data_IF_331129732562
#
_entry.id   IF_331129732562
#
_cell.length_a   1.000
_cell.length_b   1.000
_cell.length_c   1.000
_cell.angle_alpha   90.00
_cell.angle_beta   90.00
_cell.angle_gamma   90.00
#
_symmetry.space_group_name_H-M   'P 1'
#
loop_
_entity.id
_entity.type
_entity.pdbx_description
1 polymer ?
#
# COMPACT_ATOMS: atom_id res chain seq x y z
N UNK A 1 -46.90 -21.19 -37.50
CA UNK A 1 -47.02 -20.12 -36.37
C UNK A 1 -45.34 -19.92 -36.01
N UNK A 2 -44.79 -18.91 -36.39
CA UNK A 2 -44.14 -18.11 -36.13
C UNK A 2 -44.05 -17.33 -34.73
N UNK A 3 -43.08 -17.55 -34.01
CA UNK A 3 -42.95 -16.66 -33.20
C UNK A 3 -41.66 -15.45 -33.00
N UNK A 4 -42.49 -14.48 -33.16
CA UNK A 4 -41.44 -13.07 -33.65
C UNK A 4 -40.52 -12.99 -31.70
N UNK A 5 -39.34 -13.25 -31.76
CA UNK A 5 -38.77 -12.12 -30.71
C UNK A 5 -38.39 -11.14 -31.19
N UNK A 6 -38.96 -9.90 -30.81
CA UNK A 6 -38.90 -8.77 -30.44
C UNK A 6 -37.93 -8.14 -29.43
N UNK A 7 -36.83 -8.06 -29.94
CA UNK A 7 -35.55 -6.81 -28.88
C UNK A 7 -36.61 -5.59 -28.31
N UNK A 8 -37.12 -5.66 -26.80
CA UNK A 8 -37.21 -4.85 -26.32
C UNK A 8 -36.00 -5.05 -25.36
N UNK A 9 -34.78 -5.28 -25.03
CA UNK A 9 -34.29 -5.41 -23.46
C UNK A 9 -33.80 -3.87 -23.69
N UNK A 10 -34.43 -3.22 -22.13
CA UNK A 10 -34.46 -1.66 -21.93
C UNK A 10 -33.08 -1.10 -21.88
N UNK A 11 -32.54 -0.20 -22.55
CA UNK A 11 -31.17 0.47 -22.67
C UNK A 11 -30.78 1.45 -21.32
N UNK A 12 -31.75 0.94 -20.38
CA UNK A 12 -31.61 1.82 -19.21
C UNK A 12 -30.71 1.13 -18.19
N UNK A 13 -30.66 -0.58 -18.06
CA UNK A 13 -29.99 -1.37 -17.17
C UNK A 13 -28.51 -1.78 -17.19
N UNK A 14 -27.79 -0.91 -18.81
CA UNK A 14 -26.20 -1.22 -19.13
C UNK A 14 -25.62 0.28 -18.68
N UNK A 15 -26.21 1.07 -17.30
CA UNK A 15 -25.30 1.66 -17.54
C UNK A 15 -24.93 1.83 -15.81
N UNK A 16 -25.79 0.28 -15.52
CA UNK A 16 -25.31 0.41 -13.68
C UNK A 16 -24.21 -1.04 -13.51
N UNK A 17 -23.78 -1.23 -14.56
CA UNK A 17 -22.69 -2.72 -14.62
C UNK A 17 -21.18 -2.17 -15.40
N UNK A 18 -21.21 -0.69 -15.24
CA UNK A 18 -19.64 -0.18 -15.38
C UNK A 18 -19.16 0.23 -14.13
N UNK A 19 -19.44 -0.67 -13.15
CA UNK A 19 -18.06 -0.60 -12.06
C UNK A 19 -17.59 -1.91 -13.13
N UNK A 20 -16.41 -1.68 -13.81
CA UNK A 20 -15.44 -2.65 -13.93
C UNK A 20 -14.91 -2.93 -13.08
N UNK A 21 -14.99 -4.47 -12.28
CA UNK A 21 -14.20 -5.18 -11.84
C UNK A 21 -12.89 -5.70 -11.99
N UNK A 22 -12.29 -4.29 -11.98
CA UNK A 22 -10.31 -4.47 -11.56
C UNK A 22 -10.42 -5.16 -10.17
N UNK A 23 -10.61 -6.84 -10.14
CA UNK A 23 -9.95 -7.53 -9.43
C UNK A 23 -8.48 -7.39 -9.53
N UNK A 24 -8.05 -5.72 -8.56
CA UNK A 24 -6.63 -5.50 -8.33
C UNK A 24 -6.63 -5.27 -7.31
N UNK A 25 -5.26 -5.57 -6.44
CA UNK A 25 -5.08 -5.15 -5.21
C UNK A 25 -4.06 -3.92 -5.38
N UNK A 26 -4.38 -2.71 -4.72
CA UNK A 26 -3.92 -1.53 -4.78
C UNK A 26 -3.14 -1.36 -3.88
N UNK A 27 -1.98 -1.03 -4.21
CA UNK A 27 -0.75 -1.21 -2.97
C UNK A 27 -0.66 0.86 -3.18
N UNK A 28 -0.72 1.36 -1.99
CA UNK A 28 0.03 3.25 -2.33
C UNK A 28 1.39 2.92 -1.56
N UNK A 29 2.61 3.34 -2.41
CA UNK A 29 3.89 4.20 -1.97
C UNK A 29 3.77 4.99 -1.10
N UNK A 30 4.20 5.05 -0.13
CA UNK A 30 4.55 6.37 1.20
C UNK A 30 6.12 6.39 1.34
N UNK A 31 6.18 7.86 1.92
CA UNK A 31 7.33 7.98 2.43
C UNK A 31 7.78 9.27 2.47
N UNK A 32 8.08 9.87 3.24
CA UNK A 32 9.53 11.45 3.13
C UNK A 32 9.99 11.51 1.68
N UNK A 33 9.96 12.79 1.54
CA UNK A 33 10.87 13.17 0.56
C UNK A 33 12.19 12.61 0.31
N UNK A 34 12.86 12.43 -0.75
CA UNK A 34 13.81 12.16 -1.23
C UNK A 34 14.65 10.64 -0.61
N UNK A 35 13.48 9.97 -0.22
CA UNK A 35 13.66 8.21 0.38
C UNK A 35 13.94 7.45 -0.94
N UNK A 36 13.96 7.99 -2.18
CA UNK A 36 13.74 7.31 -3.24
C UNK A 36 12.32 6.67 -3.70
N UNK A 37 11.11 6.68 -3.66
CA UNK A 37 10.28 6.37 -3.81
C UNK A 37 9.58 6.54 -5.24
N UNK A 38 10.01 7.73 -6.20
CA UNK A 38 9.66 8.10 -7.49
C UNK A 38 10.89 6.90 -8.27
N UNK A 39 11.95 6.49 -7.73
CA UNK A 39 13.06 5.64 -8.48
C UNK A 39 12.47 4.21 -8.18
N UNK A 40 12.16 3.60 -7.16
CA UNK A 40 11.11 2.35 -6.88
C UNK A 40 10.48 2.24 -7.74
N UNK A 41 9.00 3.04 -7.60
CA UNK A 41 7.98 3.07 -8.61
C UNK A 41 8.63 3.49 -9.81
N UNK A 42 9.63 4.15 -10.85
CA UNK A 42 9.92 4.03 -12.29
C UNK A 42 10.30 2.61 -12.20
N UNK A 43 11.35 2.06 -11.41
CA UNK A 43 11.74 0.47 -11.55
C UNK A 43 10.11 -0.39 -11.66
N UNK A 44 10.04 -0.48 -10.91
CA UNK A 44 8.57 -1.22 -10.93
C UNK A 44 7.58 -1.18 -11.83
N UNK A 45 7.33 -0.27 -12.61
CA UNK A 45 6.48 0.37 -13.60
C UNK A 45 7.31 -0.49 -14.90
N UNK A 46 8.27 0.12 -14.74
CA UNK A 46 9.49 -0.05 -16.61
C UNK A 46 9.79 -1.57 -16.44
N UNK A 47 9.35 -2.77 -15.15
CA UNK A 47 9.70 -3.79 -15.16
C UNK A 47 8.76 -4.25 -15.98
N UNK A 48 7.56 -3.92 -16.46
CA UNK A 48 6.01 -4.77 -17.26
C UNK A 48 6.09 -3.68 -18.38
N UNK A 49 6.21 -3.96 -19.27
CA UNK A 49 6.05 -2.83 -20.40
C UNK A 49 4.45 -3.20 -21.19
N UNK A 50 4.02 -3.91 -20.48
CA UNK A 50 2.43 -3.87 -20.79
C UNK A 50 1.64 -2.65 -20.19
N UNK A 51 2.01 -1.66 -19.13
CA UNK A 51 2.14 -0.71 -18.39
C UNK A 51 0.63 0.52 -19.68
N UNK A 52 -0.41 0.40 -20.02
CA UNK A 52 -1.32 1.26 -20.05
C UNK A 52 -0.97 2.38 -19.59
N UNK A 53 -0.11 3.07 -21.13
CA UNK A 53 0.14 4.86 -20.02
C UNK A 53 -1.19 5.42 -20.56
N UNK A 54 -1.68 5.53 -18.84
CA UNK A 54 -1.92 7.12 -19.29
C UNK A 54 -1.44 7.95 -18.84
N UNK A 55 -1.82 8.87 -20.60
CA UNK A 55 -0.90 9.75 -20.08
C UNK A 55 -1.42 11.17 -18.91
N UNK A 56 -0.04 11.56 -18.43
CA UNK A 56 -0.13 12.70 -17.36
C UNK A 56 -1.42 13.49 -17.81
N UNK A 57 -1.96 13.68 -16.87
CA UNK A 57 -2.80 15.17 -16.60
C UNK A 57 -2.41 15.07 -14.84
N UNK A 58 -2.17 16.47 -15.00
CA UNK A 58 -1.66 17.22 -14.00
C UNK A 58 -2.35 16.92 -12.17
N UNK A 59 -3.01 16.53 -12.03
CA UNK A 59 -3.48 16.27 -10.57
C UNK A 59 -4.06 15.02 -10.09
N UNK A 60 -3.82 13.34 -10.82
CA UNK A 60 -3.93 11.62 -10.55
C UNK A 60 -2.02 11.82 -10.36
N UNK A 61 -2.33 10.82 -9.38
CA UNK A 61 -1.87 10.12 -8.89
C UNK A 61 -0.99 8.83 -9.90
N UNK A 62 0.51 8.93 -10.05
CA UNK A 62 0.91 8.15 -10.63
C UNK A 62 0.44 6.72 -10.48
N UNK A 63 -0.51 6.16 -11.25
CA UNK A 63 -0.36 4.66 -11.11
C UNK A 63 0.16 3.52 -12.20
N UNK A 64 0.45 2.61 -11.35
CA UNK A 64 1.78 1.77 -12.22
C UNK A 64 0.65 -0.33 -11.98
N UNK A 65 0.43 -0.42 -13.30
CA UNK A 65 0.06 -2.12 -12.73
C UNK A 65 1.10 -2.55 -13.33
N UNK A 66 1.57 -3.83 -12.22
CA UNK A 66 2.63 -4.81 -12.33
C UNK A 66 1.99 -6.07 -12.36
N UNK A 67 2.74 -7.30 -13.20
CA UNK A 67 2.42 -8.35 -13.11
C UNK A 67 2.93 -9.26 -11.64
N UNK A 68 1.92 -10.29 -10.79
CA UNK A 68 2.76 -10.99 -9.57
C UNK A 68 3.75 -12.27 -10.34
N UNK A 69 4.57 -12.14 -10.17
CA UNK A 69 5.65 -13.40 -10.43
C UNK A 69 5.32 -14.68 -10.03
N UNK A 70 4.99 -15.64 -11.36
CA UNK A 70 4.61 -17.02 -9.89
C UNK A 70 5.01 -18.40 -11.09
N UNK A 71 6.43 -18.93 -10.50
CA UNK A 71 7.09 -19.75 -11.00
C UNK A 71 6.36 -21.08 -10.99
N UNK A 72 5.07 -21.27 -10.48
CA UNK A 72 4.24 -22.44 -10.39
C UNK A 72 3.36 -22.19 -11.59
N UNK A 73 3.07 -20.72 -12.09
CA UNK A 73 1.87 -20.02 -13.31
C UNK A 73 2.94 -20.56 -14.43
N UNK A 74 4.31 -20.14 -14.47
CA UNK A 74 4.99 -20.63 -15.66
C UNK A 74 5.59 -22.02 -16.16
N UNK A 75 5.96 -22.92 -14.92
CA UNK A 75 5.89 -24.17 -14.87
C UNK A 75 4.74 -25.21 -15.58
N UNK A 76 3.66 -24.71 -14.96
CA UNK A 76 1.98 -25.14 -16.04
C UNK A 76 2.16 -24.84 -17.03
N UNK A 77 1.99 -23.59 -17.59
CA UNK A 77 1.83 -22.91 -18.76
C UNK A 77 2.58 -23.74 -19.51
N UNK A 78 4.20 -23.47 -19.54
CA UNK A 78 5.13 -24.77 -20.34
C UNK A 78 4.72 -26.07 -20.14
N UNK A 79 4.59 -26.67 -19.26
CA UNK A 79 3.65 -28.16 -19.10
C UNK A 79 2.27 -28.37 -20.50
N UNK A 80 1.69 -27.43 -20.22
CA UNK A 80 0.52 -27.45 -20.91
C UNK A 80 0.22 -26.92 -22.17
N UNK A 81 1.48 -26.46 -22.91
CA UNK A 81 2.36 -25.31 -23.90
C UNK A 81 0.50 -24.14 -23.74
N UNK A 82 0.85 -23.67 -22.91
CA UNK A 82 -0.27 -22.44 -23.46
C UNK A 82 -0.74 -21.39 -24.11
N UNK A 83 -1.28 -20.64 -24.73
CA UNK A 83 -1.31 -20.30 -26.02
C UNK A 83 -1.45 -18.89 -25.29
N UNK A 84 -1.40 -18.74 -24.12
CA UNK A 84 -1.39 -17.56 -23.58
C UNK A 84 -1.73 -17.79 -22.00
N UNK A 85 -0.85 -16.53 -21.43
CA UNK A 85 -0.89 -16.97 -19.62
C UNK A 85 -1.08 -15.40 -19.38
N UNK A 86 -1.68 -15.86 -18.26
CA UNK A 86 -2.06 -14.14 -17.54
C UNK A 86 -2.05 -14.15 -15.78
N UNK A 87 -1.58 -13.60 -15.50
CA UNK A 87 -0.44 -13.11 -13.98
C UNK A 87 -2.04 -12.99 -13.24
N UNK A 88 -1.85 -12.39 -12.59
CA UNK A 88 -2.40 -11.79 -11.14
C UNK A 88 -1.45 -10.20 -11.10
N UNK A 89 -2.19 -9.09 -11.25
CA UNK A 89 -1.72 -7.66 -11.31
C UNK A 89 -2.10 -7.24 -10.01
N UNK A 90 -1.01 -6.55 -9.42
CA UNK A 90 -1.18 -5.51 -8.32
C UNK A 90 -0.94 -3.74 -8.99
N UNK A 91 -1.48 -3.12 -8.53
CA UNK A 91 -1.41 -1.82 -9.08
C UNK A 91 -0.85 -1.03 -7.44
N UNK A 92 -0.02 -0.23 -8.08
CA UNK A 92 1.05 0.04 -7.24
C UNK A 92 0.67 1.94 -7.66
N UNK A 93 0.41 2.56 -6.07
CA UNK A 93 0.15 4.39 -6.74
C UNK A 93 0.99 4.86 -6.12
N UNK A 94 1.73 6.17 -6.67
CA UNK A 94 2.69 6.98 -6.10
C UNK A 94 1.85 7.79 -5.60
N UNK A 95 2.14 7.73 -3.90
CA UNK A 95 1.74 8.81 -3.87
C UNK A 95 2.90 10.62 -3.04
N UNK A 96 1.90 11.86 -3.77
CA UNK A 96 3.74 12.61 -3.61
C UNK A 96 3.82 12.50 -1.93
N UNK A 97 5.08 12.73 -1.76
CA UNK A 97 5.38 12.38 -0.04
C UNK A 97 4.43 13.24 0.85
N UNK A 98 4.28 12.73 1.81
CA UNK A 98 3.71 13.36 3.13
C UNK A 98 4.69 14.45 4.04
N UNK A 99 4.44 15.35 3.39
CA UNK A 99 5.12 16.97 4.27
C UNK A 99 4.15 16.89 5.74
N UNK A 100 5.77 17.00 6.73
CA UNK A 100 5.39 17.72 8.02
C UNK A 100 4.27 18.48 8.10
N UNK A 101 3.03 17.95 8.64
CA UNK A 101 1.82 19.05 8.77
C UNK A 101 0.85 18.61 7.83
N UNK A 102 0.86 17.62 7.05
CA UNK A 102 -0.11 17.47 5.91
C UNK A 102 -1.46 17.50 6.34
N UNK A 103 -2.07 16.35 7.71
CA UNK A 103 -2.99 16.86 8.30
C UNK A 103 -3.86 17.81 8.53
N UNK A 104 -3.25 18.96 8.80
CA UNK A 104 -3.13 19.95 9.34
C UNK A 104 -3.60 21.33 8.34
N UNK A 105 -3.22 20.75 7.13
CA UNK A 105 -3.23 21.62 5.88
C UNK A 105 -4.88 21.28 5.09
N UNK A 106 -5.25 23.20 4.77
CA UNK A 106 -6.26 22.82 3.44
C UNK A 106 -6.16 22.29 2.47
N UNK A 107 -6.69 21.66 1.85
CA UNK A 107 -5.96 21.54 0.13
C UNK A 107 -5.37 19.61 0.05
N UNK A 108 -4.00 19.97 0.02
CA UNK A 108 -3.48 18.41 -0.79
C UNK A 108 -3.18 17.54 0.46
N UNK A 109 -2.95 18.18 1.73
CA UNK A 109 -2.81 17.16 2.58
C UNK A 109 -3.98 16.17 2.85
N UNK A 110 -5.06 16.50 2.92
CA UNK A 110 -6.42 16.06 2.92
C UNK A 110 -7.02 15.30 1.13
N UNK A 111 -6.50 15.89 0.26
CA UNK A 111 -6.23 14.57 -0.66
C UNK A 111 -5.68 13.67 -0.67
N UNK A 112 -4.34 13.55 -0.57
CA UNK A 112 -3.41 12.66 0.36
C UNK A 112 -4.08 11.37 1.21
N UNK A 113 -4.41 11.83 1.91
CA UNK A 113 -5.16 11.08 3.04
C UNK A 113 -6.49 10.26 2.42
N UNK A 114 -7.35 11.15 1.68
CA UNK A 114 -8.28 10.46 0.68
C UNK A 114 -7.51 9.30 -0.03
N UNK A 115 -6.91 9.61 -1.00
CA UNK A 115 -6.50 8.73 -1.64
C UNK A 115 -5.83 7.25 -0.89
N UNK A 116 -4.87 7.74 0.51
CA UNK A 116 -4.91 6.32 1.42
C UNK A 116 -5.91 5.57 1.93
N UNK A 117 -6.85 6.18 1.97
CA UNK A 117 -8.20 5.08 2.35
C UNK A 117 -9.13 4.28 1.04
N UNK A 118 -8.63 4.88 -0.44
CA UNK A 118 -8.78 3.96 -1.17
C UNK A 118 -8.11 2.28 -1.43
N UNK A 119 -6.95 2.42 -0.86
CA UNK A 119 -5.74 1.79 -0.98
C UNK A 119 -6.10 0.40 -0.25
N UNK A 120 -5.64 -1.09 -0.68
CA UNK A 120 -5.84 -2.04 0.04
C UNK A 120 -4.50 -2.06 1.25
N UNK A 121 -3.34 -1.46 0.53
CA UNK A 121 -1.87 -1.82 1.49
C UNK A 121 -1.32 -0.45 1.30
N UNK A 122 -0.11 -0.80 2.19
CA UNK A 122 0.74 0.71 2.12
C UNK A 122 2.36 -0.11 2.11
N UNK A 123 2.91 0.32 1.18
CA UNK A 123 4.46 -0.08 1.25
C UNK A 123 4.99 1.52 1.53
N UNK A 124 5.58 1.67 2.76
CA UNK A 124 6.21 2.71 3.56
C UNK A 124 7.96 2.55 3.01
N UNK A 125 8.00 3.45 1.95
CA UNK A 125 9.74 3.71 1.59
C UNK A 125 10.60 4.37 2.66
N UNK A 126 11.23 3.98 3.67
CA UNK A 126 12.17 4.19 4.71
C UNK A 126 13.54 4.37 3.95
N UNK A 127 13.75 5.45 4.00
CA UNK A 127 15.69 5.77 3.61
C UNK A 127 16.11 5.32 4.24
N UNK A 128 17.25 3.73 4.13
CA UNK A 128 18.50 3.52 5.18
C UNK A 128 19.86 3.35 4.07
N UNK A 129 20.12 4.78 3.52
CA UNK A 129 21.36 4.26 2.90
C UNK A 129 21.92 6.42 3.10
N UNK A 130 22.77 6.55 2.91
CA UNK A 130 23.66 8.01 3.31
C UNK A 130 24.29 8.04 2.15
N UNK A 131 23.91 9.77 1.72
CA UNK A 131 24.40 10.40 0.16
C UNK A 131 24.08 11.57 0.98
N UNK A 132 25.40 12.14 0.62
CA UNK A 132 25.85 13.72 0.78
C UNK A 132 25.06 14.46 -0.25
N UNK A 133 24.77 14.22 -1.49
CA UNK A 133 24.04 14.98 -2.22
C UNK A 133 22.79 14.22 -2.46
N UNK A 134 21.93 13.93 -1.67
CA UNK A 134 20.41 13.87 -1.86
C UNK A 134 20.52 14.60 -0.22
N UNK A 135 19.47 15.92 -0.09
CA UNK A 135 19.29 16.19 1.40
C UNK A 135 17.83 15.71 1.63
N UNK A 136 18.17 15.65 3.42
CA UNK A 136 17.59 14.82 4.09
C UNK A 136 16.18 15.86 4.99
N UNK A 137 14.86 15.96 5.05
CA UNK A 137 14.00 16.68 5.96
C UNK A 137 14.91 17.09 7.05
N UNK A 138 15.37 16.27 7.77
CA UNK A 138 16.17 16.52 9.04
C UNK A 138 17.74 16.07 8.63
N UNK A 139 18.58 16.90 9.61
CA UNK A 139 19.96 16.65 9.04
C UNK A 139 20.76 15.68 9.52
N UNK A 140 20.06 14.85 9.92
CA UNK A 140 20.07 13.07 9.94
C UNK A 140 19.28 12.12 9.87
N UNK A 141 20.16 10.81 9.44
CA UNK A 141 18.98 10.00 8.70
C UNK A 141 18.36 9.37 10.00
N UNK A 142 17.28 8.87 10.62
CA UNK A 142 17.37 8.23 12.14
C UNK A 142 15.77 7.33 11.33
N UNK A 143 15.40 6.35 10.34
CA UNK A 143 14.71 5.66 10.36
C UNK A 143 13.11 5.66 11.23
N UNK A 144 13.97 5.32 12.46
CA UNK A 144 12.80 5.31 13.07
C UNK A 144 11.55 6.41 13.68
N UNK A 145 12.30 7.69 13.60
CA UNK A 145 11.66 8.68 13.32
C UNK A 145 11.27 9.10 12.29
N UNK A 146 11.73 8.67 11.21
CA UNK A 146 10.63 8.95 9.70
C UNK A 146 9.24 8.19 9.84
N UNK A 147 9.70 7.01 10.64
CA UNK A 147 8.09 6.33 9.98
C UNK A 147 7.09 6.61 11.03
N UNK A 148 7.76 7.33 12.54
CA UNK A 148 7.09 7.76 13.58
C UNK A 148 6.14 9.45 13.18
N UNK A 149 7.56 9.59 12.27
CA UNK A 149 6.71 10.83 11.71
C UNK A 149 5.19 10.90 11.23
N UNK A 150 5.42 9.90 9.61
CA UNK A 150 4.22 9.32 9.31
C UNK A 150 3.19 8.70 9.86
N UNK A 151 3.45 7.71 10.51
CA UNK A 151 2.15 7.48 11.52
C UNK A 151 1.55 8.36 12.26
N UNK A 152 2.22 9.33 12.86
CA UNK A 152 1.57 10.46 13.40
C UNK A 152 0.31 11.41 12.92
N UNK A 153 0.86 11.77 11.44
CA UNK A 153 0.05 11.96 10.71
C UNK A 153 -1.13 11.28 10.65
N UNK A 154 -1.02 10.14 10.25
CA UNK A 154 -2.56 9.40 9.58
C UNK A 154 -2.97 9.02 11.06
N UNK A 155 -2.30 8.84 12.57
CA UNK A 155 -3.40 8.65 13.61
C UNK A 155 -4.02 10.15 14.28
N UNK A 156 -3.46 11.42 13.92
CA UNK A 156 -4.07 12.35 13.98
C UNK A 156 -5.10 12.57 12.89
N UNK A 157 -5.11 12.34 11.37
CA UNK A 157 -6.57 12.08 10.83
C UNK A 157 -7.43 11.33 11.36
N UNK A 158 -6.94 9.92 11.77
CA UNK A 158 -8.05 9.24 12.10
C UNK A 158 -8.84 9.65 13.79
N UNK A 159 -7.83 10.05 14.52
CA UNK A 159 -8.58 11.13 15.72
C UNK A 159 -9.60 11.77 15.28
N UNK A 160 -9.50 12.51 14.46
CA UNK A 160 -10.44 13.48 13.64
C UNK A 160 -11.58 12.75 13.06
N UNK A 161 -11.12 11.89 12.43
CA UNK A 161 -12.73 10.62 11.77
C UNK A 161 -13.12 10.21 12.60
N UNK A 162 -12.69 9.98 13.70
CA UNK A 162 -13.70 8.80 15.31
C UNK A 162 -14.13 10.12 15.17
N UNK A 163 -13.77 11.52 16.48
CA UNK A 163 -14.36 12.70 16.82
C UNK A 163 -15.45 12.50 16.31
N UNK A 164 -15.25 12.97 15.14
CA UNK A 164 -16.94 13.68 14.20
C UNK A 164 -17.90 12.25 14.51
N UNK A 165 -17.50 11.25 14.12
CA UNK A 165 -18.37 9.94 14.22
C UNK A 165 -18.92 9.65 15.26
N UNK A 166 -18.20 10.00 16.55
CA UNK A 166 -18.55 9.84 17.94
C UNK A 166 -19.27 11.11 18.26
N UNK A 167 -19.28 12.34 17.63
CA UNK A 167 -20.28 13.35 18.26
C UNK A 167 -21.71 12.81 17.80
N UNK A 168 -21.68 11.81 16.13
CA UNK A 168 -23.14 11.59 15.67
C UNK A 168 -23.58 10.52 16.43
N UNK A 169 -22.85 9.69 17.12
CA UNK A 169 -22.98 8.14 17.52
C UNK A 169 -23.85 8.67 19.01
N UNK A 170 -23.56 9.30 19.57
CA UNK A 170 -23.48 10.03 21.23
C UNK A 170 -25.08 10.45 20.96
N UNK A 171 -25.32 11.52 20.00
CA UNK A 171 -27.02 11.42 19.70
C UNK A 171 -27.92 10.32 19.59
N UNK A 172 -27.44 9.16 18.75
CA UNK A 172 -28.25 7.99 19.00
C UNK A 172 -28.31 7.10 19.67
N UNK A 173 -27.53 7.28 20.44
CA UNK A 173 -27.08 6.12 21.87
C UNK A 173 -27.69 6.66 23.19
N UNK A 174 -28.55 8.09 22.99
CA UNK A 174 -29.12 9.00 23.84
C UNK A 174 -30.51 7.99 23.39
N UNK A 175 -31.14 7.69 22.64
CA UNK A 175 -32.39 7.48 22.03
C UNK A 175 -32.35 6.18 22.58
N UNK A 176 -31.41 4.86 23.27
CA UNK A 176 -31.54 3.57 24.07
C UNK A 176 -30.82 2.37 22.73
N UNK A 177 -30.33 3.12 21.56
CA UNK A 177 -29.78 2.67 20.15
C UNK A 177 -28.64 1.63 20.76
N UNK A 178 -28.92 0.20 20.63
CA UNK A 178 -27.77 -0.70 21.43
C UNK A 178 -26.43 -0.92 20.33
N UNK A 179 -26.74 -1.23 18.93
CA UNK A 179 -25.26 -0.57 18.06
C UNK A 179 -24.48 0.66 18.64
N UNK A 180 -25.31 1.53 18.47
CA UNK A 180 -24.74 3.05 18.91
C UNK A 180 -23.90 3.13 20.20
N UNK A 181 -24.20 2.55 21.01
CA UNK A 181 -23.36 2.09 22.25
C UNK A 181 -22.32 1.23 21.96
N UNK A 182 -22.04 -0.28 21.40
CA UNK A 182 -20.99 -1.07 21.08
C UNK A 182 -20.30 -0.54 20.44
N UNK A 183 -20.61 0.82 19.28
CA UNK A 183 -19.89 1.31 18.83
C UNK A 183 -18.53 2.71 19.30
N UNK A 184 -19.69 3.30 20.64
CA UNK A 184 -18.93 4.40 21.18
C UNK A 184 -17.88 3.72 22.00
N UNK A 185 -17.91 2.56 22.69
CA UNK A 185 -16.91 1.50 23.45
C UNK A 185 -15.50 1.44 22.86
N UNK A 186 -15.96 0.73 21.60
CA UNK A 186 -15.15 0.39 20.38
C UNK A 186 -14.43 1.56 19.86
N UNK A 187 -14.91 3.01 19.22
CA UNK A 187 -14.70 3.72 19.16
C UNK A 187 -13.40 4.65 20.44
N UNK A 188 -13.64 4.52 22.16
CA UNK A 188 -13.28 4.91 22.65
C UNK A 188 -11.73 3.99 22.84
N UNK A 189 -11.91 2.29 22.79
CA UNK A 189 -10.51 1.58 23.17
C UNK A 189 -9.74 1.94 21.76
N UNK A 190 -10.14 2.50 20.42
CA UNK A 190 -9.65 2.69 18.90
C UNK A 190 -8.76 3.75 19.75
N UNK A 191 -9.98 5.41 20.35
CA UNK A 191 -9.02 6.49 20.23
C UNK A 191 -7.87 6.50 21.57
N UNK A 192 -8.11 5.25 22.32
CA UNK A 192 -7.00 5.30 23.60
C UNK A 192 -6.20 4.22 23.07
N UNK A 193 -5.94 3.34 21.82
CA UNK A 193 -4.65 2.88 21.14
C UNK A 193 -3.71 3.89 20.57
N UNK A 194 -4.40 4.67 19.62
CA UNK A 194 -4.50 6.03 18.42
C UNK A 194 -3.62 6.81 19.87
N UNK A 195 -4.18 7.49 20.95
CA UNK A 195 -3.45 8.34 21.64
C UNK A 195 -2.23 7.92 22.16
N UNK A 196 -1.70 5.99 22.45
CA UNK A 196 -0.51 6.02 22.72
C UNK A 196 0.52 5.34 21.47
N UNK A 197 -0.14 5.76 20.49
CA UNK A 197 0.58 6.49 19.43
C UNK A 197 0.76 4.82 18.78
N UNK A 198 -0.09 4.02 19.22
CA UNK A 198 -0.27 3.19 18.49
C UNK A 198 -1.35 3.19 17.15
N UNK A 199 -1.25 1.89 16.36
CA UNK A 199 -2.02 2.22 14.96
C UNK A 199 -3.34 1.25 15.42
N UNK A 200 -4.50 1.92 14.78
CA UNK A 200 -5.66 1.25 14.93
C UNK A 200 -5.93 -0.91 14.51
N UNK A 201 -4.97 -0.81 13.89
CA UNK A 201 -4.81 -2.38 13.40
C UNK A 201 -4.47 -3.16 14.81
N UNK A 202 -3.62 -2.27 15.51
CA UNK A 202 -3.24 -3.12 16.79
C UNK A 202 -4.46 -2.83 17.96
N UNK A 203 -5.71 -2.83 17.47
CA UNK A 203 -6.94 -3.01 18.36
C UNK A 203 -7.14 -4.17 18.97
N UNK A 204 -7.45 -4.88 19.77
CA UNK A 204 -8.22 -5.94 19.65
C UNK A 204 -9.50 -6.02 19.43
N UNK A 205 -9.87 -7.13 18.20
CA UNK A 205 -11.22 -7.06 18.29
C UNK A 205 -12.00 -8.25 19.12
N UNK A 206 -12.97 -8.32 19.33
CA UNK A 206 -13.64 -9.09 19.97
C UNK A 206 -15.14 -10.04 19.05
N UNK A 207 -15.25 -9.44 18.09
CA UNK A 207 -16.44 -10.32 17.54
C UNK A 207 -16.73 -9.90 16.11
N UNK A 208 -17.22 -10.45 15.35
CA UNK A 208 -17.41 -9.96 13.93
C UNK A 208 -18.24 -8.84 13.46
N UNK A 209 -19.13 -8.26 14.89
CA UNK A 209 -19.71 -6.73 14.46
C UNK A 209 -18.54 -5.72 14.66
N UNK A 210 -17.45 -6.20 15.73
CA UNK A 210 -16.79 -4.99 15.75
C UNK A 210 -16.09 -4.49 14.97
N UNK A 211 -15.74 -5.94 14.16
CA UNK A 211 -15.03 -6.20 12.64
C UNK A 211 -15.38 -5.61 11.22
N UNK A 212 -16.68 -5.51 11.64
CA UNK A 212 -17.79 -4.51 10.22
C UNK A 212 -17.55 -2.96 10.59
N UNK A 213 -17.75 -2.71 12.17
CA UNK A 213 -17.17 -1.36 12.34
C UNK A 213 -16.00 -0.74 11.84
N UNK A 214 -15.19 -1.47 12.55
CA UNK A 214 -13.47 -0.62 12.15
C UNK A 214 -13.56 -0.82 10.47
N UNK A 215 -14.18 -1.53 9.80
CA UNK A 215 -14.17 -1.72 8.33
C UNK A 215 -14.89 -0.52 7.99
N UNK A 216 -16.12 -0.18 8.38
CA UNK A 216 -17.12 1.14 7.75
C UNK A 216 -16.33 2.50 8.58
N UNK A 217 -15.30 2.18 9.32
CA UNK A 217 -14.46 3.32 9.76
C UNK A 217 -14.19 3.94 9.23
N UNK A 218 -13.51 2.56 8.05
CA UNK A 218 -12.16 3.17 7.30
C UNK A 218 -10.92 4.17 7.80
N UNK A 219 -10.23 3.91 8.59
CA UNK A 219 -9.19 4.21 9.13
C UNK A 219 -7.89 4.07 8.40
N UNK A 220 -7.50 4.89 8.49
CA UNK A 220 -6.02 4.95 7.69
C UNK A 220 -4.50 4.14 8.15
N UNK A 221 -5.11 4.02 9.88
CA UNK A 221 -3.98 3.16 10.37
C UNK A 221 -4.37 1.54 10.62
N UNK A 222 -5.52 1.22 10.21
CA UNK A 222 -6.33 0.53 10.14
C UNK A 222 -6.18 -0.48 8.75
N UNK A 223 -5.06 0.23 7.92
CA UNK A 223 -4.54 -0.45 6.56
C UNK A 223 -3.65 -1.23 6.96
N UNK A 224 -3.42 -2.67 6.49
CA UNK A 224 -2.10 -3.18 6.46
C UNK A 224 -0.91 -2.63 5.97
N UNK A 225 0.57 -2.69 6.37
CA UNK A 225 1.45 -1.73 6.29
C UNK A 225 2.75 -2.85 6.31
N UNK A 226 3.83 -2.28 5.23
CA UNK A 226 4.64 -3.10 4.89
C UNK A 226 6.14 -1.95 5.02
N UNK A 227 7.48 -2.02 5.59
CA UNK A 227 8.13 -1.74 5.25
C UNK A 227 8.99 -1.80 3.69
N UNK A 228 9.76 -0.74 3.29
CA UNK A 228 11.01 -1.07 2.83
C UNK A 228 11.64 -0.08 2.58
N UNK A 229 12.69 -1.13 3.46
CA UNK A 229 14.58 -0.28 2.95
C UNK A 229 14.83 -0.09 2.20
N UNK A 230 15.01 1.24 2.06
CA UNK A 230 15.82 1.29 0.52
C UNK A 230 17.40 1.96 0.85
N UNK A 231 18.20 0.72 0.54
CA UNK A 231 19.32 1.01 0.71
C UNK A 231 20.49 1.23 -0.55
N UNK A 232 21.77 1.68 -0.89
CA UNK A 232 22.44 2.38 -1.15
C UNK A 232 22.90 1.18 -2.09
N UNK A 233 23.32 -0.28 -1.54
CA UNK A 233 24.69 -1.62 -1.89
C UNK A 233 23.78 -2.66 -1.64
N UNK A 234 23.79 -4.04 -1.70
CA UNK A 234 23.23 -4.94 -1.43
C UNK A 234 23.98 -5.37 -0.11
N UNK A 235 25.52 -4.55 -0.35
CA UNK A 235 26.50 -5.37 0.80
C UNK A 235 25.61 -4.38 2.21
N UNK A 236 25.05 -3.70 2.25
CA UNK A 236 24.31 -2.87 3.08
C UNK A 236 22.99 -3.26 4.20
N UNK A 237 22.86 -4.30 3.32
CA UNK A 237 21.34 -5.20 4.07
C UNK A 237 21.63 -5.13 5.17
N UNK A 238 22.55 -4.95 5.98
CA UNK A 238 22.71 -5.52 7.29
C UNK A 238 23.18 -4.06 7.97
N UNK A 239 22.85 -2.83 7.69
CA UNK A 239 23.29 -1.74 8.08
C UNK A 239 22.71 -1.30 9.56
N UNK A 240 23.23 -0.35 10.29
CA UNK A 240 22.13 0.01 11.36
C UNK A 240 21.12 0.64 11.18
N UNK A 241 20.73 1.73 9.85
CA UNK A 241 19.17 1.73 9.70
C UNK A 241 18.55 0.83 9.23
N UNK A 242 18.76 -0.56 8.63
CA UNK A 242 18.15 -1.81 8.36
C UNK A 242 18.00 -2.28 9.58
N UNK A 243 18.53 -2.83 10.41
CA UNK A 243 18.28 -3.07 11.94
C UNK A 243 17.15 -2.17 12.55
N UNK A 244 17.56 -1.04 12.56
CA UNK A 244 16.70 -0.56 13.32
C UNK A 244 15.02 -0.60 12.78
N UNK A 245 15.02 -0.70 11.22
CA UNK A 245 13.53 -0.69 10.94
C UNK A 245 13.71 -2.13 11.34
N UNK A 246 14.08 -3.33 11.44
CA UNK A 246 13.66 -3.97 11.58
C UNK A 246 13.50 -4.55 13.07
N UNK A 247 14.11 -3.85 14.01
CA UNK A 247 13.30 -3.89 15.55
C UNK A 247 12.18 -3.33 15.45
N UNK A 248 12.02 -2.08 15.25
CA UNK A 248 10.59 -1.89 15.25
C UNK A 248 9.53 -2.20 15.03
N UNK A 249 9.99 -2.88 13.17
CA UNK A 249 8.58 -3.67 12.61
C UNK A 249 8.37 -5.06 13.79
N UNK A 250 9.56 -5.98 13.96
CA UNK A 250 9.11 -6.73 14.42
C UNK A 250 8.87 -6.77 16.27
N UNK A 251 8.62 -5.56 16.85
CA UNK A 251 7.22 -4.97 17.83
C UNK A 251 5.67 -5.23 17.21
N UNK A 252 5.58 -4.81 16.39
CA UNK A 252 4.26 -4.94 15.48
C UNK A 252 3.87 -5.75 14.70
N UNK A 253 4.76 -6.66 14.37
CA UNK A 253 4.50 -7.99 12.95
C UNK A 253 4.83 -7.43 11.83
N UNK A 254 5.43 -6.20 11.31
CA UNK A 254 5.29 -5.23 9.92
C UNK A 254 6.20 -6.52 9.03
N UNK A 255 5.80 -6.94 7.75
CA UNK A 255 6.97 -7.19 7.01
C UNK A 255 7.91 -6.16 6.67
N UNK A 256 9.17 -6.53 6.18
CA UNK A 256 10.20 -5.55 5.42
C UNK A 256 11.04 -5.89 4.58
N UNK A 257 10.94 -5.39 3.54
CA UNK A 257 11.40 -5.57 2.48
C UNK A 257 12.78 -4.93 2.20
N UNK A 258 13.90 -5.44 1.81
CA UNK A 258 15.20 -4.94 1.69
C UNK A 258 15.52 -5.00 0.04
N UNK A 259 15.71 -3.61 -0.37
CA UNK A 259 15.94 -3.05 -1.73
C UNK A 259 17.03 -2.12 -1.97
N UNK A 260 17.67 -1.67 -3.18
CA UNK A 260 18.30 -0.52 -3.43
C UNK A 260 17.32 -0.06 -5.12
N UNK A 261 16.84 0.73 -4.71
CA UNK A 261 15.72 1.38 -5.89
C UNK A 261 16.70 1.74 -7.08
N UNK A 262 17.89 2.14 -6.63
CA UNK A 262 19.07 2.84 -7.76
C UNK A 262 19.25 1.30 -8.34
N UNK A 263 20.04 0.41 -7.57
CA UNK A 263 20.45 -0.90 -8.46
C UNK A 263 19.05 -1.57 -9.18
N UNK A 264 17.80 -1.70 -8.70
CA UNK A 264 16.77 -2.03 -9.63
C UNK A 264 16.33 -1.08 -10.59
N UNK A 265 16.86 0.26 -11.00
CA UNK A 265 16.93 1.28 -11.96
C UNK A 265 17.77 0.57 -13.12
N UNK A 266 19.25 0.61 -12.66
CA UNK A 266 19.65 -0.20 -13.08
C UNK A 266 19.36 -1.74 -13.74
N UNK A 267 18.88 -2.50 -13.27
CA UNK A 267 18.58 -4.27 -14.01
C UNK A 267 17.51 -3.73 -14.78
N UNK A 268 16.69 -2.74 -14.32
CA UNK A 268 15.03 -2.89 -15.75
C UNK A 268 16.16 -1.74 -16.60
N UNK A 269 17.27 -1.29 -16.97
CA UNK A 269 17.89 -0.49 -17.66
C UNK A 269 18.12 -1.84 -18.72
N UNK A 270 18.63 -3.07 -18.45
CA UNK A 270 19.47 -4.40 -19.17
C UNK A 270 18.34 -4.76 -20.06
N UNK A 271 18.09 -4.59 -21.26
CA UNK A 271 17.04 -5.20 -22.64
C UNK A 271 17.11 -6.62 -22.35
N UNK A 272 18.71 -7.46 -21.98
CA UNK A 272 18.74 -8.56 -22.53
C UNK A 272 18.84 -9.67 -21.31
N UNK A 273 17.68 -10.64 -21.44
CA UNK A 273 17.38 -11.44 -19.95
C UNK A 273 18.46 -12.33 -19.46
N UNK A 274 19.46 -12.06 -20.26
CA UNK A 274 20.63 -13.45 -19.71
C UNK A 274 21.66 -12.41 -19.17
N UNK A 275 22.28 -10.82 -20.00
CA UNK A 275 22.44 -9.80 -19.35
C UNK A 275 22.03 -10.01 -18.24
N UNK A 276 20.74 -9.41 -18.00
CA UNK A 276 20.26 -8.85 -16.65
C UNK A 276 20.54 -10.16 -15.42
N UNK A 277 20.97 -11.40 -15.97
CA UNK A 277 20.80 -12.62 -14.66
C UNK A 277 22.05 -12.47 -14.33
N UNK A 278 22.95 -11.98 -15.18
CA UNK A 278 24.44 -11.96 -15.13
C UNK A 278 24.62 -11.02 -14.28
N UNK A 279 23.96 -9.72 -14.65
CA UNK A 279 24.45 -8.81 -13.95
C UNK A 279 23.74 -9.23 -12.15
N UNK A 280 22.91 -9.50 -11.95
CA UNK A 280 21.71 -9.83 -10.96
C UNK A 280 23.25 -11.02 -9.91
N UNK A 281 23.59 -11.77 -10.34
CA UNK A 281 24.48 -12.68 -9.73
C UNK A 281 25.69 -12.25 -9.61
N UNK A 282 26.21 -11.38 -10.19
CA UNK A 282 27.58 -10.49 -9.92
C UNK A 282 27.08 -9.72 -8.72
N UNK A 283 25.89 -8.87 -8.67
CA UNK A 283 25.53 -8.12 -7.52
C UNK A 283 24.95 -8.98 -6.11
N UNK A 284 25.42 -10.46 -6.59
CA UNK A 284 24.91 -11.08 -5.09
C UNK A 284 23.19 -11.56 -4.81
N UNK A 285 22.51 -11.39 -5.96
CA UNK A 285 20.79 -11.11 -6.16
C UNK A 285 20.67 -12.49 -6.88
N UNK A 286 19.79 -13.07 -6.29
CA UNK A 286 19.12 -14.39 -6.66
C UNK A 286 17.66 -13.89 -7.55
N UNK A 287 17.15 -12.35 -6.75
CA UNK A 287 16.06 -12.17 -7.68
C UNK A 287 15.84 -10.57 -7.38
N UNK A 288 15.31 -10.01 -8.39
CA UNK A 288 15.14 -8.40 -8.15
C UNK A 288 14.27 -8.61 -6.96
N UNK A 289 14.46 -7.46 -5.97
CA UNK A 289 14.40 -6.76 -4.96
C UNK A 289 12.72 -6.20 -5.04
N UNK A 290 12.70 -5.94 -5.74
CA UNK A 290 10.49 -5.71 -6.72
C UNK A 290 10.22 -6.79 -6.88
N UNK A 291 10.73 -7.86 -7.00
CA UNK A 291 9.62 -9.07 -7.22
C UNK A 291 9.45 -9.84 -5.13
N UNK A 292 10.37 -9.28 -4.41
CA UNK A 292 9.96 -9.24 -3.20
C UNK A 292 8.84 -7.77 -2.34
N UNK A 293 8.73 -6.93 -2.86
CA UNK A 293 8.23 -6.04 -2.96
C UNK A 293 6.85 -6.58 -3.49
N UNK A 294 6.56 -6.84 -4.33
CA UNK A 294 5.28 -7.78 -5.36
C UNK A 294 4.86 -8.63 -3.95
N UNK A 295 5.19 -9.43 -4.39
CA UNK A 295 4.73 -10.41 -3.60
C UNK A 295 4.86 -10.39 -2.28
N UNK A 296 5.36 -9.36 -1.29
CA UNK A 296 4.88 -8.86 0.16
C UNK A 296 3.53 -7.97 0.07
N UNK A 297 3.39 -7.19 -1.07
CA UNK A 297 1.82 -6.68 -0.96
C UNK A 297 0.68 -7.60 -1.31
N UNK A 298 0.84 -8.32 -1.83
CA UNK A 298 0.42 -9.63 -2.32
C UNK A 298 -0.03 -10.20 -0.98
N UNK A 299 0.81 -10.60 -0.28
CA UNK A 299 0.45 -11.49 1.14
C UNK A 299 -0.45 -10.44 2.16
N UNK A 300 -0.12 -9.26 1.94
CA UNK A 300 -1.07 -8.59 2.77
C UNK A 300 -2.40 -8.53 2.13
N UNK A 301 -2.74 -8.66 0.99
CA UNK A 301 -4.16 -8.95 0.51
C UNK A 301 -4.67 -10.37 1.02
N UNK A 302 -3.82 -11.38 1.67
CA UNK A 302 -4.47 -12.30 1.95
C UNK A 302 -5.11 -11.93 3.51
N UNK A 303 -4.10 -11.76 4.33
CA UNK A 303 -4.01 -11.13 5.68
C UNK A 303 -5.28 -10.28 5.68
N UNK A 304 -5.51 -9.16 4.84
CA UNK A 304 -6.63 -8.48 4.73
C UNK A 304 -7.62 -9.19 4.34
N UNK A 305 -7.86 -10.04 3.88
CA UNK A 305 -9.50 -11.22 3.07
C UNK A 305 -9.38 -12.14 4.41
N UNK A 306 -8.34 -12.50 5.08
CA UNK A 306 -8.87 -13.36 5.87
C UNK A 306 -9.48 -12.63 7.41
N UNK A 307 -9.11 -11.33 7.69
CA UNK A 307 -9.60 -10.56 8.48
C UNK A 307 -10.89 -10.05 7.69
N UNK A 308 -11.35 -10.29 6.72
CA UNK A 308 -12.48 -9.83 6.42
C UNK A 308 -13.59 -11.73 6.30
N UNK A 309 -13.24 -12.85 6.50
CA UNK A 309 -13.87 -13.58 6.64
C UNK A 309 -14.24 -13.77 8.12
#
# INVERSE_FOLDING_TARGET
>A
SHCDWSSDVCSSDLNHFKKTNTMGFTCALIGLPNVGKSTIFNALTGANVEATNYAFTSAQPNTGIVNVPDPRLDTISQLVEAKKTVYTSLEFVDLAGLAKGASQGEGLGNQFLGRIREVDAIAHIVRCFEDANIPHISEIIEPKSDIEAIDTELIIADLETLEKRKTKLQKTAKSGDKDAKLQLDLIARITETLDNNRPARAVKIHNDIEKKFIKEYNLLTSIPVFFVCNIQDPSESSNSHVQTVKEYAAAEKIPVVILSGKLESEIMDIDDLEERKTFMKEMGLNEPGLNCMIQTGRSEEHTSELQSQ
#
